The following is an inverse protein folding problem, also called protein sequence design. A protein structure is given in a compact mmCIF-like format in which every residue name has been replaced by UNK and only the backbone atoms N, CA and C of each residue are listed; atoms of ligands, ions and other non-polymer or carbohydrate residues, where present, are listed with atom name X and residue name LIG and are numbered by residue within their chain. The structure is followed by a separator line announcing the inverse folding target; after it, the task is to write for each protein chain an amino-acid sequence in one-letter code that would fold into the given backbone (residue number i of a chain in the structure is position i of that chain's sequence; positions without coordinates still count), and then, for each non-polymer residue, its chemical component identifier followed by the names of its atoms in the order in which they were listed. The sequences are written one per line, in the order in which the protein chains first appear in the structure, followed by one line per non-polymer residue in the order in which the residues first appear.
data_IF_215688659213
#
_entry.id   IF_215688659213
#
_cell.length_a   1.000
_cell.length_b   1.000
_cell.length_c   1.000
_cell.angle_alpha   90.00
_cell.angle_beta   90.00
_cell.angle_gamma   90.00
#
_symmetry.space_group_name_H-M   'P 1'
#
loop_
_entity.id
_entity.type
_entity.pdbx_description
1 polymer ?
#
# COMPACT_ATOMS: atom_id res chain seq x y z
N UNK A 1 -11.80 1.90 -5.29
CA UNK A 1 -11.77 0.00 -5.85
C UNK A 1 -11.19 -0.85 -5.31
N UNK A 2 -11.78 -1.83 -4.48
CA UNK A 2 -10.95 -2.78 -3.74
C UNK A 2 -9.97 -3.90 -4.64
N UNK A 3 -8.98 -4.11 -4.29
CA UNK A 3 -8.15 -5.12 -4.45
C UNK A 3 -8.86 -6.84 -4.40
N UNK A 4 -9.44 -7.60 -4.85
CA UNK A 4 -9.27 -8.85 -4.17
C UNK A 4 -8.12 -9.66 -3.73
N UNK A 5 -8.12 -10.29 -2.84
CA UNK A 5 -6.87 -10.70 -2.61
C UNK A 5 -7.17 -12.13 -3.21
N UNK A 6 -5.83 -12.20 -4.40
CA UNK A 6 -5.29 -13.31 -4.76
C UNK A 6 -3.70 -13.16 -4.33
N UNK A 7 -3.39 -12.26 -3.21
CA UNK A 7 -2.14 -12.99 -2.15
C UNK A 7 -2.51 -14.82 -2.01
N UNK A 8 -1.26 -15.52 -2.44
CA UNK A 8 -1.07 -16.72 -2.44
C UNK A 8 -0.60 -16.83 -1.01
N UNK A 9 -1.15 -16.34 -0.02
CA UNK A 9 -1.37 -16.45 1.53
C UNK A 9 -2.42 -17.43 1.68
N UNK A 10 -2.21 -18.70 2.49
CA UNK A 10 -2.79 -19.26 3.18
C UNK A 10 -4.25 -19.10 4.01
N UNK A 11 -4.37 -17.64 3.76
CA UNK A 11 -5.93 -17.28 4.29
C UNK A 11 -7.23 -17.13 3.22
N UNK A 12 -6.37 -17.68 2.14
CA UNK A 12 -7.57 -18.10 0.93
C UNK A 12 -8.47 -19.02 1.73
N UNK A 13 -7.89 -19.96 2.21
CA UNK A 13 -8.69 -21.01 2.40
C UNK A 13 -9.09 -20.90 3.30
N UNK A 14 -9.28 -19.95 4.15
CA UNK A 14 -10.25 -20.15 5.84
C UNK A 14 -11.51 -19.88 5.73
N UNK A 15 -12.10 -21.07 6.80
CA UNK A 15 -13.73 -20.91 6.31
C UNK A 15 -13.46 -20.74 7.82
N UNK A 16 -14.47 -19.62 8.21
CA UNK A 16 -14.46 -19.31 9.94
C UNK A 16 -15.48 -20.17 10.53
N UNK A 17 -14.52 -20.79 11.77
CA UNK A 17 -15.55 -21.38 12.90
C UNK A 17 -16.73 -20.52 13.35
N UNK A 18 -17.67 -20.44 12.65
CA UNK A 18 -19.25 -19.96 13.33
C UNK A 18 -19.04 -19.03 13.64
N UNK A 19 -19.86 -18.46 12.76
CA UNK A 19 -20.32 -16.62 12.66
C UNK A 19 -20.67 -16.67 11.25
N UNK A 20 -21.94 -15.56 11.04
CA UNK A 20 -22.34 -14.91 10.04
C UNK A 20 -21.11 -13.55 9.57
N UNK A 21 -20.16 -13.99 8.65
CA UNK A 21 -19.55 -13.28 8.09
C UNK A 21 -20.43 -11.57 7.56
N UNK A 22 -19.11 -10.39 7.84
CA UNK A 22 -19.83 -9.61 6.81
C UNK A 22 -20.10 -9.60 5.42
N UNK A 23 -21.15 -9.63 4.96
CA UNK A 23 -21.10 -9.56 3.74
C UNK A 23 -21.30 -8.11 3.03
N UNK A 24 -20.37 -7.32 2.08
CA UNK A 24 -20.57 -6.17 1.62
C UNK A 24 -21.80 -5.94 1.19
N UNK A 25 -22.44 -7.18 0.30
CA UNK A 25 -23.39 -6.85 -0.30
C UNK A 25 -24.90 -7.22 -0.22
N UNK A 26 -24.86 -8.46 1.47
CA UNK A 26 -25.79 -9.07 2.04
C UNK A 26 -26.42 -8.60 3.32
N UNK A 27 -27.30 -8.55 3.71
CA UNK A 27 -27.46 -7.82 5.18
C UNK A 27 -27.45 -9.69 5.78
N UNK A 28 -27.34 -9.62 7.32
CA UNK A 28 -27.52 -10.75 8.02
C UNK A 28 -28.53 -11.83 8.04
N UNK A 29 -30.07 -11.32 7.39
CA UNK A 29 -31.32 -11.40 6.99
C UNK A 29 -31.18 -11.71 5.31
N UNK A 30 -30.32 -11.62 4.65
CA UNK A 30 -30.31 -11.88 3.09
C UNK A 30 -30.62 -11.09 2.52
N UNK A 31 -31.21 -9.75 2.92
CA UNK A 31 -31.61 -8.85 1.61
C UNK A 31 -30.48 -8.43 1.33
N UNK A 32 -30.32 -7.41 0.22
CA UNK A 32 -29.67 -6.44 -0.46
C UNK A 32 -29.06 -5.27 0.42
N UNK A 33 -27.97 -4.95 0.75
CA UNK A 33 -27.84 -3.36 1.49
C UNK A 33 -28.31 -2.26 0.57
N UNK A 34 -28.82 -0.70 1.08
CA UNK A 34 -29.43 0.01 0.33
C UNK A 34 -28.37 0.16 -0.81
N UNK A 35 -27.02 0.26 -0.41
CA UNK A 35 -26.16 1.20 -1.30
C UNK A 35 -25.70 -0.13 -2.73
N UNK A 36 -26.58 -1.63 -2.54
CA UNK A 36 -25.94 -2.40 -3.48
C UNK A 36 -27.68 -2.73 -3.67
N UNK A 37 -28.30 -1.84 -3.81
CA UNK A 37 -30.22 -2.51 -4.06
C UNK A 37 -29.76 -2.21 -5.72
N UNK A 38 -29.47 -0.94 -6.18
CA UNK A 38 -29.51 -0.99 -7.82
C UNK A 38 -28.53 -1.90 -8.32
N UNK A 39 -27.55 -2.00 -8.01
CA UNK A 39 -26.88 -3.95 -8.51
C UNK A 39 -26.90 -4.43 -8.29
N UNK A 40 -27.97 -5.00 -7.37
CA UNK A 40 -28.70 -5.96 -6.87
C UNK A 40 -30.21 -6.61 -8.10
N UNK A 41 -30.47 -5.01 -8.57
CA UNK A 41 -31.76 -4.65 -8.81
C UNK A 41 -31.22 -4.99 -10.35
N UNK A 42 -30.21 -4.49 -11.18
CA UNK A 42 -29.13 -4.81 -12.32
C UNK A 42 -28.75 -6.39 -13.11
N UNK A 43 -28.62 -6.60 -11.20
CA UNK A 43 -28.18 -8.38 -11.63
C UNK A 43 -29.47 -9.51 -12.07
N UNK A 44 -30.31 -8.77 -11.45
CA UNK A 44 -31.29 -9.76 -11.41
C UNK A 44 -32.37 -9.54 -12.31
N UNK A 45 -32.22 -8.32 -13.30
CA UNK A 45 -32.57 -8.15 -14.42
C UNK A 45 -32.10 -8.50 -15.48
N UNK A 46 -30.78 -8.44 -15.71
CA UNK A 46 -29.56 -9.08 -16.44
C UNK A 46 -29.46 -10.52 -17.01
N UNK A 47 -29.41 -11.37 -18.54
CA UNK A 47 -29.48 -12.61 -18.67
C UNK A 47 -28.35 -12.85 -18.37
N UNK A 48 -28.23 -14.03 -17.70
CA UNK A 48 -26.62 -14.91 -17.50
C UNK A 48 -26.09 -14.81 -18.63
N UNK A 49 -26.71 -15.24 -19.80
CA UNK A 49 -25.46 -14.74 -21.29
C UNK A 49 -25.02 -13.36 -21.19
N UNK A 50 -25.97 -12.58 -21.00
CA UNK A 50 -25.24 -11.47 -21.11
C UNK A 50 -24.29 -10.76 -19.86
N UNK A 51 -24.47 -11.75 -18.69
CA UNK A 51 -23.52 -11.47 -17.40
C UNK A 51 -21.93 -12.08 -18.50
N UNK A 52 -22.36 -13.34 -18.50
CA UNK A 52 -20.84 -14.40 -19.25
C UNK A 52 -20.30 -13.66 -20.46
N UNK A 53 -20.88 -13.05 -21.19
CA UNK A 53 -20.52 -12.01 -22.55
C UNK A 53 -19.75 -11.02 -22.05
N UNK A 54 -20.20 -10.01 -20.84
CA UNK A 54 -19.04 -8.97 -20.18
C UNK A 54 -18.13 -9.84 -19.34
N UNK A 55 -18.35 -10.53 -18.86
CA UNK A 55 -17.06 -11.24 -18.38
C UNK A 55 -15.74 -11.81 -19.20
N UNK A 56 -15.90 -12.68 -20.18
CA UNK A 56 -15.52 -12.96 -21.38
C UNK A 56 -15.07 -11.44 -21.83
N UNK A 57 -15.54 -10.48 -22.32
CA UNK A 57 -15.17 -9.43 -22.82
C UNK A 57 -14.01 -8.50 -21.69
N UNK A 58 -14.02 -8.55 -20.40
CA UNK A 58 -13.34 -7.53 -19.60
C UNK A 58 -11.89 -8.61 -19.52
N UNK A 59 -12.12 -10.01 -19.32
CA UNK A 59 -10.79 -10.79 -19.44
C UNK A 59 -10.16 -10.56 -20.89
N UNK A 60 -10.57 -10.09 -22.14
CA UNK A 60 -9.94 -10.09 -23.06
C UNK A 60 -9.53 -8.37 -23.00
N UNK A 61 -10.12 -8.07 -22.61
CA UNK A 61 -9.86 -6.42 -22.64
C UNK A 61 -8.54 -6.40 -21.46
N UNK A 62 -8.44 -6.74 -20.57
CA UNK A 62 -7.35 -7.34 -19.29
C UNK A 62 -6.39 -7.58 -20.03
N UNK A 63 -6.53 -8.80 -21.07
CA UNK A 63 -5.29 -9.15 -21.37
C UNK A 63 -4.36 -8.37 -22.56
N UNK A 64 -5.32 -7.55 -23.36
CA UNK A 64 -4.70 -6.92 -24.51
C UNK A 64 -3.99 -5.58 -23.71
N UNK A 65 -4.45 -5.07 -22.76
CA UNK A 65 -3.62 -3.97 -21.87
C UNK A 65 -2.35 -4.90 -20.85
N UNK A 66 -2.04 -5.92 -21.01
CA UNK A 66 -0.94 -6.31 -20.68
C UNK A 66 -0.88 -5.86 -19.14
N UNK A 67 -1.50 -6.40 -18.21
CA UNK A 67 -1.90 -5.65 -17.08
C UNK A 67 -1.61 -7.58 -16.08
N UNK A 68 -0.07 -6.95 -16.35
CA UNK A 68 0.52 -8.74 -15.60
C UNK A 68 0.77 -8.29 -13.88
N UNK A 69 1.21 -9.74 -13.08
CA UNK A 69 1.80 -9.42 -12.00
C UNK A 69 2.68 -10.96 -11.59
N UNK A 70 3.60 -10.69 -11.04
CA UNK A 70 4.85 -12.07 -10.98
C UNK A 70 3.77 -12.32 -9.78
N UNK A 71 3.54 -13.85 -10.07
CA UNK A 71 2.91 -14.87 -8.93
C UNK A 71 4.81 -15.04 -8.29
N UNK A 72 4.84 -14.91 -6.98
CA UNK A 72 6.29 -15.06 -5.98
C UNK A 72 5.73 -16.33 -5.35
N UNK A 73 6.15 -17.87 -5.95
CA UNK A 73 6.10 -18.65 -4.93
C UNK A 73 5.67 -20.27 -5.95
N UNK A 74 5.84 -20.29 -7.57
CA UNK A 74 6.06 -21.78 -8.01
C UNK A 74 7.21 -21.28 -8.88
N UNK A 75 8.33 -22.16 -9.43
CA UNK A 75 9.54 -22.47 -10.09
C UNK A 75 8.88 -21.84 -11.66
N UNK A 76 9.44 -20.58 -12.01
CA UNK A 76 9.33 -19.93 -13.70
C UNK A 76 8.10 -18.40 -13.09
N UNK A 77 8.80 -17.30 -13.27
CA UNK A 77 8.36 -16.06 -13.29
C UNK A 77 7.56 -15.79 -14.41
N UNK A 78 6.20 -16.99 -14.37
CA UNK A 78 5.24 -16.86 -15.57
C UNK A 78 4.39 -15.29 -14.97
N UNK A 79 4.76 -14.41 -15.64
CA UNK A 79 3.23 -13.11 -15.64
C UNK A 79 2.10 -13.49 -15.81
N UNK A 80 0.99 -13.08 -14.83
CA UNK A 80 -0.11 -13.70 -14.53
C UNK A 80 -1.18 -13.14 -14.98
N UNK A 81 -2.00 -12.62 -15.91
CA UNK A 81 -2.94 -11.40 -15.20
C UNK A 81 -3.65 -11.47 -13.83
N UNK A 82 -4.36 -10.17 -13.71
CA UNK A 82 -4.74 -9.95 -12.23
C UNK A 82 -6.07 -10.59 -13.01
N UNK A 83 -7.11 -11.40 -11.84
CA UNK A 83 -8.24 -11.88 -12.89
C UNK A 83 -8.97 -10.50 -12.11
N UNK A 84 -9.84 -9.71 -12.99
CA UNK A 84 -11.07 -8.54 -12.85
C UNK A 84 -12.39 -9.60 -12.33
N UNK A 85 -12.95 -8.93 -11.47
CA UNK A 85 -14.51 -9.34 -11.23
C UNK A 85 -15.22 -7.91 -11.29
N UNK A 86 -16.18 -8.24 -12.11
CA UNK A 86 -17.81 -7.47 -12.36
C UNK A 86 -18.30 -6.90 -11.06
N UNK A 87 -18.37 -7.51 -9.75
CA UNK A 87 -18.85 -7.01 -8.86
C UNK A 87 -18.10 -5.74 -7.98
N UNK A 88 -18.81 -4.70 -8.21
CA UNK A 88 -18.15 -3.83 -7.92
C UNK A 88 -17.81 -3.29 -6.49
N UNK A 89 -16.90 -3.11 -5.58
CA UNK A 89 -16.90 -2.77 -4.37
C UNK A 89 -17.67 -1.26 -4.44
N UNK A 90 -19.25 -1.36 -3.52
CA UNK A 90 -19.52 -0.18 -3.11
C UNK A 90 -19.30 0.37 -2.10
N UNK A 91 -18.99 1.62 -1.93
CA UNK A 91 -18.57 2.44 -0.45
C UNK A 91 -19.38 3.67 -0.43
N UNK A 92 -20.39 3.76 1.18
CA UNK A 92 -21.05 4.79 0.66
C UNK A 92 -20.47 6.11 1.12
N UNK A 93 -21.02 6.81 0.86
CA UNK A 93 -20.23 8.35 1.08
C UNK A 93 -20.16 9.03 2.03
N UNK A 94 -20.74 8.25 3.47
CA UNK A 94 -20.52 8.64 4.77
C UNK A 94 -19.68 7.70 5.42
N UNK A 95 -19.27 6.76 4.87
CA UNK A 95 -18.40 5.53 5.28
C UNK A 95 -16.60 5.79 4.25
N UNK A 96 -16.98 5.92 3.27
CA UNK A 96 -15.94 7.14 2.86
C UNK A 96 -15.07 8.28 3.34
N UNK A 97 -16.26 9.59 4.11
CA UNK A 97 -15.90 10.37 4.49
C UNK A 97 -14.79 10.54 5.73
N UNK A 98 -15.65 9.12 6.70
CA UNK A 98 -14.77 8.63 7.91
C UNK A 98 -13.52 7.95 7.56
N UNK A 99 -13.52 7.13 6.43
CA UNK A 99 -12.22 6.68 5.75
C UNK A 99 -10.96 7.70 5.25
N UNK A 100 -11.82 8.39 4.92
CA UNK A 100 -10.66 9.38 4.09
C UNK A 100 -10.41 10.85 5.29
N UNK A 101 -11.05 11.01 6.18
CA UNK A 101 -10.38 11.43 7.47
C UNK A 101 -9.52 10.81 8.70
N UNK A 102 -9.43 9.39 8.17
CA UNK A 102 -8.99 9.05 8.93
C UNK A 102 -7.36 8.44 7.94
N UNK A 103 -7.58 8.09 7.18
CA UNK A 103 -6.19 7.70 6.52
C UNK A 103 -5.30 9.60 6.06
N UNK A 104 -6.25 10.58 6.15
CA UNK A 104 -5.46 11.76 6.31
C UNK A 104 -4.65 12.21 7.75
N UNK A 105 -5.29 11.91 8.37
CA UNK A 105 -4.82 11.82 10.14
C UNK A 105 -4.09 10.77 10.09
N UNK A 106 -3.72 9.85 9.78
CA UNK A 106 -2.79 8.74 9.91
C UNK A 106 -1.41 9.22 9.44
N UNK A 107 -1.63 8.90 7.91
CA UNK A 107 -0.26 9.63 7.09
C UNK A 107 0.51 10.69 7.60
N UNK A 108 -1.00 12.11 8.34
CA UNK A 108 -0.24 13.13 8.65
C UNK A 108 0.78 12.86 9.72
N UNK A 109 0.15 12.00 11.07
CA UNK A 109 1.78 11.75 12.02
C UNK A 109 2.42 10.63 11.53
N UNK A 110 2.13 9.68 10.11
CA UNK A 110 3.67 8.83 10.03
C UNK A 110 4.63 10.09 9.27
N UNK A 111 4.17 11.26 8.72
CA UNK A 111 4.74 11.90 8.31
C UNK A 111 5.69 12.57 9.45
N UNK A 112 4.83 13.25 10.25
CA UNK A 112 5.69 13.74 11.64
C UNK A 112 6.67 12.93 12.75
N UNK A 113 6.18 11.74 12.33
CA UNK A 113 7.13 10.48 13.04
C UNK A 113 8.65 10.53 12.35
N UNK A 114 7.99 10.50 10.57
CA UNK A 114 9.67 10.39 9.83
C UNK A 114 10.66 11.67 10.32
N UNK A 115 9.56 12.81 9.79
CA UNK A 115 10.55 13.87 10.50
C UNK A 115 10.97 14.03 12.23
N UNK A 116 10.34 13.60 12.86
CA UNK A 116 10.74 13.72 14.27
C UNK A 116 11.82 12.48 14.68
N UNK A 117 11.76 11.30 13.58
CA UNK A 117 12.99 10.69 14.03
C UNK A 117 14.29 10.52 13.38
N UNK A 118 14.57 11.93 12.68
CA UNK A 118 15.59 11.63 11.87
C UNK A 118 16.03 13.41 12.50
N UNK A 119 14.78 13.88 13.32
CA UNK A 119 15.80 15.26 13.78
C UNK A 119 15.71 15.27 15.12
N UNK A 120 14.61 15.44 16.48
CA UNK A 120 14.96 16.14 17.23
C UNK A 120 14.51 14.37 17.93
N UNK A 121 13.74 13.32 18.17
CA UNK A 121 13.11 12.32 18.49
C UNK A 121 12.62 12.32 19.77
N UNK A 122 11.37 12.83 19.54
CA UNK A 122 11.06 13.61 20.70
C UNK A 122 9.96 12.36 21.55
N UNK A 123 9.76 11.09 20.11
CA UNK A 123 8.36 10.50 20.57
C UNK A 123 9.45 9.51 20.80
N UNK A 124 10.88 9.20 20.71
CA UNK A 124 11.57 8.68 21.54
C UNK A 124 12.05 8.54 22.80
N UNK A 125 12.87 9.85 23.24
CA UNK A 125 12.69 10.59 24.03
C UNK A 125 12.20 10.70 25.14
N UNK A 126 10.63 10.76 25.08
CA UNK A 126 9.48 10.93 25.65
C UNK A 126 9.20 8.85 25.96
N UNK A 127 10.03 8.33 25.37
CA UNK A 127 9.44 6.79 25.89
C UNK A 127 8.51 5.89 25.32
N UNK A 128 7.53 6.79 24.54
CA UNK A 128 6.32 6.41 23.53
C UNK A 128 6.96 4.97 22.82
N UNK A 129 7.85 5.64 21.89
CA UNK A 129 8.68 4.43 21.31
C UNK A 129 9.92 4.07 21.64
N UNK A 130 10.42 2.46 21.90
CA UNK A 130 11.82 2.51 22.30
C UNK A 130 12.76 3.07 21.28
N UNK A 131 13.87 3.39 21.54
CA UNK A 131 14.69 3.96 20.61
C UNK A 131 15.30 3.03 19.46
N UNK A 132 15.49 1.42 20.02
CA UNK A 132 16.38 0.17 19.62
C UNK A 132 15.08 -0.37 18.72
N UNK A 133 13.89 -0.07 18.44
CA UNK A 133 13.25 -0.48 17.57
C UNK A 133 13.76 0.69 16.31
N UNK A 134 13.88 1.87 16.47
CA UNK A 134 13.51 2.72 14.97
C UNK A 134 15.12 2.67 14.86
N UNK A 135 16.57 3.31 16.32
CA UNK A 135 17.42 3.26 15.38
C UNK A 135 18.54 2.05 15.08
N UNK A 136 18.07 0.47 15.45
CA UNK A 136 18.54 -0.16 14.91
C UNK A 136 18.01 -1.17 13.77
N UNK A 137 16.76 -0.56 13.25
CA UNK A 137 15.81 -0.88 12.38
C UNK A 137 16.70 -1.32 11.18
N UNK A 138 16.85 -1.82 9.99
CA UNK A 138 17.74 -1.92 8.77
C UNK A 138 16.97 -0.82 7.78
N UNK A 139 15.41 -0.37 8.35
CA UNK A 139 15.08 0.57 7.11
C UNK A 139 15.00 2.04 7.74
N UNK A 140 15.98 2.26 8.99
CA UNK A 140 16.24 3.76 9.51
C UNK A 140 17.91 4.25 8.89
N UNK A 141 17.26 5.17 7.94
CA UNK A 141 18.60 5.16 7.23
C UNK A 141 19.46 6.59 8.02
N UNK A 142 20.59 6.47 8.46
CA UNK A 142 21.28 7.17 9.33
C UNK A 142 21.69 8.38 8.40
N UNK A 143 22.02 8.36 7.24
CA UNK A 143 22.06 9.24 6.00
C UNK A 143 21.46 10.20 6.08
N UNK A 144 20.06 10.35 6.42
CA UNK A 144 18.41 10.75 6.79
C UNK A 144 19.14 11.85 7.44
N UNK A 145 19.56 11.49 8.59
CA UNK A 145 19.56 12.24 10.15
C UNK A 145 19.75 13.73 10.05
N UNK A 146 19.35 14.79 10.78
CA UNK A 146 19.00 16.08 10.68
C UNK A 146 19.19 16.87 9.06
N UNK A 147 18.36 15.91 8.13
CA UNK A 147 18.14 16.16 6.83
C UNK A 147 16.65 16.94 6.26
N UNK A 148 16.97 18.37 6.20
CA UNK A 148 15.21 19.22 6.15
C UNK A 148 15.05 18.61 4.40
N UNK A 149 14.10 17.48 4.29
CA UNK A 149 13.03 17.53 3.18
C UNK A 149 12.19 18.67 2.48
N UNK A 150 11.81 18.86 1.88
CA UNK A 150 10.53 19.86 1.59
C UNK A 150 9.33 19.96 1.79
N UNK A 151 8.99 20.89 2.68
CA UNK A 151 7.71 20.67 3.23
C UNK A 151 7.70 19.81 4.33
N UNK A 152 8.62 19.11 5.09
CA UNK A 152 8.41 17.82 5.85
C UNK A 152 8.04 16.67 5.29
N UNK A 153 7.95 16.63 4.01
CA UNK A 153 6.94 15.59 3.07
C UNK A 153 7.70 14.61 3.10
N UNK A 154 8.06 13.34 3.95
CA UNK A 154 8.37 11.57 3.61
C UNK A 154 7.81 11.26 2.90
N UNK A 155 6.67 10.39 3.69
CA UNK A 155 5.56 9.75 2.07
C UNK A 155 4.23 10.76 1.38
N UNK A 156 4.83 11.01 0.05
CA UNK A 156 4.37 11.54 -0.66
C UNK A 156 2.91 11.04 -1.25
N UNK A 157 3.52 9.59 -1.38
CA UNK A 157 2.40 8.51 -1.39
C UNK A 157 2.32 7.62 -0.53
N UNK A 158 0.94 7.45 0.22
CA UNK A 158 1.09 5.93 1.23
C UNK A 158 0.02 5.41 0.55
N UNK A 159 0.04 4.03 0.51
CA UNK A 159 -0.56 3.15 0.51
C UNK A 159 -1.11 2.63 1.68
N UNK A 160 -2.42 2.89 2.01
CA UNK A 160 -3.13 1.89 3.41
C UNK A 160 -3.64 0.73 3.22
N UNK A 161 -3.38 -0.23 3.59
CA UNK A 161 -4.45 -1.22 3.70
C UNK A 161 -5.29 -1.07 4.63
N UNK A 162 -6.31 -1.37 4.24
CA UNK A 162 -7.69 -1.65 5.17
C UNK A 162 -8.52 -2.90 5.07
N UNK A 163 -8.97 -3.22 5.60
CA UNK A 163 -10.41 -4.16 6.07
C UNK A 163 -11.24 -3.26 6.89
N UNK A 164 -12.31 -4.43 6.35
CA UNK A 164 -13.82 -4.62 7.20
C UNK A 164 -13.80 -6.09 7.58
N UNK A 165 -14.22 -6.17 9.05
CA UNK A 165 -13.86 -6.98 10.20
C UNK A 165 -15.68 -6.87 10.85
N UNK A 166 -16.03 -7.95 11.86
CA UNK A 166 -16.88 -8.19 12.44
C UNK A 166 -18.56 -7.35 12.31
N UNK A 167 -18.43 -6.41 13.12
CA UNK A 167 -19.82 -5.88 12.95
C UNK A 167 -19.58 -4.95 11.84
N UNK A 168 -18.86 -4.94 11.03
CA UNK A 168 -18.43 -4.17 9.69
C UNK A 168 -17.37 -2.32 10.09
N UNK A 169 -16.71 -3.11 11.24
CA UNK A 169 -15.63 -1.86 11.30
C UNK A 169 -14.38 -1.85 10.46
N UNK A 170 -13.65 -1.13 10.17
CA UNK A 170 -12.50 -0.63 9.61
C UNK A 170 -11.37 -0.93 10.63
N UNK A 171 -10.38 -1.58 9.41
CA UNK A 171 -8.72 -2.06 10.53
C UNK A 171 -7.94 -1.43 8.95
N UNK A 172 -6.74 -0.68 9.80
CA UNK A 172 -5.75 -0.70 9.07
C UNK A 172 -4.99 -2.09 9.38
N UNK A 173 -4.31 -2.50 8.23
CA UNK A 173 -3.49 -4.02 8.27
C UNK A 173 -2.14 -3.39 7.88
N UNK A 174 -1.81 -2.58 7.12
CA UNK A 174 -0.75 -2.41 6.83
C UNK A 174 -0.43 -0.84 6.16
N UNK A 175 0.66 -0.24 6.13
CA UNK A 175 0.96 1.43 5.65
C UNK A 175 1.99 0.38 4.69
N UNK A 176 2.14 1.38 3.58
CA UNK A 176 3.01 1.41 2.51
C UNK A 176 3.51 2.46 2.07
N UNK A 177 4.98 2.69 2.82
CA UNK A 177 5.34 4.04 2.64
C UNK A 177 6.84 4.57 1.69
N UNK A 178 7.49 3.17 1.52
CA UNK A 178 8.29 3.26 0.47
C UNK A 178 8.13 3.44 -1.11
N UNK A 179 7.51 2.26 -1.88
CA UNK A 179 7.36 2.15 -3.31
C UNK A 179 6.10 2.40 -3.55
N UNK A 180 4.89 2.15 -2.96
CA UNK A 180 3.66 1.99 -2.68
C UNK A 180 2.83 2.03 -4.94
N UNK A 181 2.62 0.37 -4.79
CA UNK A 181 2.08 0.07 -6.22
C UNK A 181 0.64 -0.49 -6.17
N UNK A 182 -0.43 0.07 -6.84
CA UNK A 182 -1.49 -0.62 -7.56
C UNK A 182 -2.47 0.92 -8.03
N UNK A 183 -2.29 2.11 -8.03
CA UNK A 183 -3.09 2.66 -8.84
C UNK A 183 -3.51 2.78 -10.49
N UNK A 184 -2.55 1.94 -10.91
CA UNK A 184 -2.91 1.51 -12.24
C UNK A 184 -4.36 0.64 -12.44
N UNK A 185 -4.35 -0.50 -11.80
CA UNK A 185 -5.39 -1.74 -11.40
C UNK A 185 -6.77 -0.44 -11.34
N UNK A 186 -6.57 0.14 -9.95
CA UNK A 186 -7.83 1.20 -9.85
C UNK A 186 -8.07 2.14 -11.09
N UNK A 187 -7.55 2.51 -11.74
CA UNK A 187 -7.71 3.85 -13.00
C UNK A 187 -8.69 2.90 -14.31
N UNK A 188 -7.57 1.26 -14.62
CA UNK A 188 -7.86 0.44 -15.19
C UNK A 188 -9.41 -0.11 -15.19
N UNK A 189 -9.33 -0.61 -13.72
CA UNK A 189 -10.54 -1.04 -13.29
C UNK A 189 -12.18 -0.41 -13.41
N UNK A 190 -11.59 0.66 -13.00
CA UNK A 190 -13.03 2.20 -13.32
C UNK A 190 -13.34 2.25 -14.74
N UNK A 191 -12.41 2.28 -15.66
CA UNK A 191 -12.29 2.73 -16.87
C UNK A 191 -12.91 1.30 -17.57
N UNK A 192 -12.56 0.07 -17.43
CA UNK A 192 -13.45 -1.20 -17.61
C UNK A 192 -14.82 -1.06 -17.49
N UNK A 193 -14.75 -0.73 -15.93
CA UNK A 193 -16.56 -1.30 -15.69
C UNK A 193 -17.07 0.39 -16.15
N UNK A 194 -16.80 1.28 -16.46
CA UNK A 194 -17.99 2.37 -17.14
C UNK A 194 -17.85 2.02 -18.37
N UNK A 195 -17.01 1.35 -19.57
CA UNK A 195 -17.04 0.77 -20.63
C UNK A 195 -18.26 -0.22 -21.07
N UNK A 196 -18.11 -1.28 -19.73
CA UNK A 196 -18.39 -2.63 -19.77
C UNK A 196 -19.98 -2.01 -19.40
N UNK A 197 -20.42 -1.67 -18.13
CA UNK A 197 -22.12 -1.37 -17.55
C UNK A 197 -22.09 0.20 -17.57
N UNK A 198 -22.04 1.13 -18.82
CA UNK A 198 -22.63 2.55 -18.88
C UNK A 198 -23.93 2.75 -17.91
N UNK A 199 -24.64 2.04 -18.39
CA UNK A 199 -26.00 1.99 -17.22
C UNK A 199 -26.08 1.91 -15.92
N UNK A 200 -24.86 0.87 -15.40
CA UNK A 200 -25.30 1.41 -13.98
C UNK A 200 -24.10 2.76 -13.41
N UNK A 201 -23.76 3.11 -14.09
CA UNK A 201 -22.92 4.15 -14.10
C UNK A 201 -24.09 5.88 -14.61
N UNK A 202 -24.48 5.65 -15.54
CA UNK A 202 -25.98 6.76 -15.23
C UNK A 202 -26.49 6.84 -14.45
N UNK A 203 -27.27 5.94 -13.42
CA UNK A 203 -27.98 5.88 -12.58
C UNK A 203 -27.73 5.96 -10.77
N UNK A 204 -25.79 6.22 -11.07
CA UNK A 204 -25.79 6.53 -9.57
C UNK A 204 -24.89 7.45 -9.95
N UNK A 205 -24.49 8.44 -8.99
CA UNK A 205 -23.22 9.58 -8.32
C UNK A 205 -22.07 8.65 -7.82
N UNK A 206 -21.13 8.13 -8.67
CA UNK A 206 -19.96 7.39 -8.55
C UNK A 206 -18.88 8.73 -8.66
N UNK A 207 -17.86 8.98 -7.67
CA UNK A 207 -16.72 9.77 -7.22
C UNK A 207 -15.86 9.16 -8.59
N UNK A 208 -15.33 10.54 -9.39
CA UNK A 208 -14.49 9.71 -10.41
C UNK A 208 -12.88 9.43 -10.16
N UNK A 209 -11.94 8.86 -10.36
CA UNK A 209 -10.79 8.73 -9.77
C UNK A 209 -9.64 9.11 -10.76
N UNK A 210 -9.97 9.23 -12.42
CA UNK A 210 -9.28 9.33 -13.50
C UNK A 210 -8.43 10.70 -12.89
N UNK A 211 -8.27 11.62 -12.33
CA UNK A 211 -8.10 12.71 -12.47
C UNK A 211 -6.69 12.81 -11.09
N UNK A 212 -6.02 11.71 -10.60
CA UNK A 212 -5.14 10.77 -9.63
C UNK A 212 -3.73 11.23 -10.45
N UNK A 213 -3.47 11.24 -11.66
CA UNK A 213 -2.22 11.54 -12.30
C UNK A 213 -1.77 12.53 -11.98
N UNK A 214 -3.18 13.55 -12.66
CA UNK A 214 -3.02 15.07 -12.46
C UNK A 214 -2.48 15.59 -11.61
N UNK A 215 -2.99 15.13 -10.01
CA UNK A 215 -2.98 15.42 -8.40
C UNK A 215 -1.53 15.15 -8.07
N UNK A 216 -1.45 13.81 -8.43
CA UNK A 216 -0.05 13.68 -8.24
C UNK A 216 1.22 14.08 -9.29
N UNK A 217 1.01 14.61 -10.37
CA UNK A 217 1.76 15.47 -10.90
C UNK A 217 1.76 17.30 -10.46
N UNK A 218 0.75 17.31 -9.57
CA UNK A 218 0.68 19.08 -8.84
C UNK A 218 1.08 18.77 -7.70
N UNK A 219 0.94 18.08 -7.23
CA UNK A 219 1.73 17.39 -5.81
C UNK A 219 3.71 17.64 -5.88
N UNK A 220 3.70 16.62 -6.77
CA UNK A 220 5.24 16.50 -6.79
C UNK A 220 6.06 17.57 -7.37
N UNK A 221 5.15 18.66 -8.23
CA UNK A 221 5.77 19.70 -8.76
C UNK A 221 5.72 20.84 -6.91
N UNK A 222 4.58 20.17 -6.48
CA UNK A 222 4.63 21.68 -5.31
C UNK A 222 5.47 21.07 -4.51
N UNK A 223 6.93 20.33 -4.50
CA UNK A 223 7.89 19.67 -3.51
C UNK A 223 9.29 19.80 -4.21
N UNK A 224 8.90 20.44 -5.42
CA UNK A 224 10.75 21.11 -5.98
C UNK A 224 11.51 21.94 -5.04
N UNK A 225 12.73 22.32 -5.25
CA UNK A 225 13.34 22.79 -4.82
C UNK A 225 13.56 24.01 -4.56
N UNK A 226 13.04 24.90 -3.74
CA UNK A 226 12.75 26.18 -3.76
C UNK A 226 13.13 27.36 -4.88
N UNK A 227 12.70 27.84 -5.15
CA UNK A 227 12.97 29.02 -6.43
C UNK A 227 12.50 28.56 -7.75
N UNK A 228 12.14 27.15 -7.78
CA UNK A 228 11.76 26.91 -9.28
C UNK A 228 10.25 27.08 -9.88
N UNK A 229 10.39 28.05 -10.86
CA UNK A 229 8.24 28.12 -11.49
C UNK A 229 8.23 27.15 -12.38
N UNK A 230 8.93 26.31 -12.38
CA UNK A 230 8.64 25.07 -14.02
C UNK A 230 9.65 24.02 -13.18
N UNK A 231 9.51 23.34 -11.98
CA UNK A 231 10.05 22.07 -11.76
C UNK A 231 9.86 20.84 -12.97
N UNK A 232 11.08 20.45 -13.71
CA UNK A 232 11.11 18.97 -14.10
C UNK A 232 10.68 17.86 -13.44
N UNK A 233 9.41 17.14 -13.62
CA UNK A 233 9.53 16.22 -13.09
C UNK A 233 9.96 14.67 -13.33
N UNK A 234 10.76 13.58 -12.97
CA UNK A 234 10.48 12.37 -14.04
C UNK A 234 10.40 11.18 -12.95
N UNK A 235 9.73 10.00 -13.64
CA UNK A 235 9.38 8.71 -12.90
C UNK A 235 10.77 7.90 -13.27
N UNK A 236 11.67 7.42 -12.22
CA UNK A 236 13.04 6.66 -11.78
C UNK A 236 12.38 5.05 -11.71
N UNK A 237 12.74 4.17 -13.03
CA UNK A 237 12.12 3.44 -12.67
C UNK A 237 13.28 2.63 -12.71
N UNK A 238 13.49 0.98 -12.39
CA UNK A 238 14.26 -0.22 -12.73
C UNK A 238 14.66 -0.80 -13.20
N UNK A 239 13.61 -0.42 -14.62
CA UNK A 239 13.30 -1.13 -16.30
C UNK A 239 12.24 -2.18 -15.98
N UNK A 240 12.35 -2.46 -17.48
CA UNK A 240 11.48 -3.58 -17.58
C UNK A 240 11.08 -5.05 -16.91
N UNK A 241 12.30 -5.55 -16.32
CA UNK A 241 12.53 -6.86 -15.43
C UNK A 241 11.75 -6.46 -14.36
N UNK A 242 11.38 -5.21 -14.04
CA UNK A 242 10.38 -5.14 -12.38
C UNK A 242 8.70 -5.61 -12.70
N UNK A 243 8.40 -6.06 -11.58
CA UNK A 243 7.14 -6.92 -11.89
C UNK A 243 5.45 -5.38 -12.00
N UNK A 244 6.51 -4.66 -11.78
CA UNK A 244 5.50 -2.97 -11.24
C UNK A 244 5.87 -1.87 -12.83
N UNK A 245 6.68 -2.20 -13.34
CA UNK A 245 6.86 -1.63 -14.57
C UNK A 245 6.18 -1.10 -15.51
N UNK A 246 4.76 -1.97 -15.96
CA UNK A 246 3.88 -1.25 -16.22
C UNK A 246 3.06 -0.69 -15.55
N UNK A 247 3.07 -0.17 -14.36
CA UNK A 247 2.66 0.82 -13.86
C UNK A 247 3.44 2.52 -13.73
N UNK A 248 4.59 2.34 -13.69
CA UNK A 248 6.00 2.83 -13.55
C UNK A 248 5.42 4.00 -15.34
N UNK A 249 5.36 3.07 -16.26
CA UNK A 249 5.10 3.59 -17.30
C UNK A 249 3.73 4.56 -18.11
N UNK A 250 2.94 3.53 -17.11
CA UNK A 250 1.69 4.12 -17.51
C UNK A 250 1.64 5.38 -16.17
N UNK A 251 1.97 5.58 -15.41
CA UNK A 251 1.56 6.72 -14.64
C UNK A 251 2.75 7.46 -15.36
N UNK A 252 3.94 7.86 -15.78
CA UNK A 252 4.74 8.50 -16.60
C UNK A 252 3.82 9.20 -17.93
N UNK A 253 3.22 8.15 -18.67
CA UNK A 253 2.03 8.56 -19.79
C UNK A 253 1.44 9.47 -19.27
N UNK A 254 0.53 9.27 -18.32
CA UNK A 254 -0.57 9.75 -17.90
C UNK A 254 -0.58 11.01 -17.14
N UNK A 255 0.99 11.38 -16.07
CA UNK A 255 1.14 12.66 -16.37
C UNK A 255 2.09 13.43 -17.15
N UNK A 256 2.23 12.76 -18.18
CA UNK A 256 3.28 13.36 -19.48
C UNK A 256 4.28 13.77 -18.89
N UNK A 257 5.42 12.96 -17.89
CA UNK A 257 6.63 12.90 -17.69
C UNK A 257 7.15 11.97 -18.64
N UNK A 258 8.45 12.40 -18.60
CA UNK A 258 9.81 11.70 -18.40
C UNK A 258 10.30 10.25 -17.81
N UNK A 259 9.79 8.99 -18.19
CA UNK A 259 10.11 7.69 -17.50
C UNK A 259 12.02 7.59 -18.11
N UNK A 260 12.67 7.14 -17.17
CA UNK A 260 13.85 6.97 -16.91
C UNK A 260 15.07 5.96 -15.40
N UNK A 261 15.65 5.05 -16.60
CA UNK A 261 16.40 4.38 -15.85
C UNK A 261 17.43 5.33 -15.16
N UNK A 262 18.26 4.35 -14.83
CA UNK A 262 19.68 5.29 -13.80
C UNK A 262 20.54 5.23 -15.24
N UNK A 263 20.79 4.55 -15.78
CA UNK A 263 21.98 5.23 -17.12
C UNK A 263 21.72 6.95 -17.92
N UNK A 264 20.11 6.64 -17.88
CA UNK A 264 19.57 7.80 -18.17
C UNK A 264 19.83 9.39 -17.97
N UNK A 265 20.38 9.30 -16.18
CA UNK A 265 20.69 10.49 -15.68
C UNK A 265 21.74 10.43 -15.33
N UNK A 266 22.69 11.24 -14.50
CA UNK A 266 23.69 11.93 -14.14
C UNK A 266 23.92 12.74 -13.36
N UNK A 267 24.62 13.13 -12.06
CA UNK A 267 25.08 14.05 -11.64
C UNK A 267 25.78 14.55 -11.84
N UNK A 268 26.18 16.27 -11.90
CA UNK A 268 27.47 17.02 -11.94
C UNK A 268 26.99 18.13 -11.40
N UNK A 269 28.05 18.64 -10.56
CA UNK A 269 27.90 19.61 -9.54
C UNK A 269 26.56 19.83 -8.59
N UNK A 270 26.39 18.56 -7.73
CA UNK A 270 25.03 18.22 -7.30
C UNK A 270 23.83 18.13 -7.50
N UNK A 271 23.62 18.43 -9.04
CA UNK A 271 22.54 18.26 -9.45
C UNK A 271 22.77 17.26 -11.37
N UNK A 272 21.31 16.90 -10.35
CA UNK A 272 20.79 15.97 -11.20
C UNK A 272 20.60 16.45 -12.87
N UNK A 273 20.77 15.55 -13.89
CA UNK A 273 20.39 16.06 -15.24
C UNK A 273 20.23 14.64 -15.70
N UNK A 274 18.86 14.96 -17.23
CA UNK A 274 18.76 13.76 -17.47
C UNK A 274 19.41 14.14 -18.90
N UNK A 275 20.24 12.68 -20.45
CA UNK A 275 20.31 13.16 -20.95
C UNK A 275 19.52 13.11 -21.96
N UNK A 276 19.52 14.17 -22.62
CA UNK A 276 18.66 14.51 -24.15
C UNK A 276 20.15 14.78 -25.24
N UNK A 277 19.64 14.67 -26.52
CA UNK A 277 20.06 14.95 -28.22
C UNK A 277 19.95 16.47 -27.72
N UNK A 278 19.33 17.15 -27.15
CA UNK A 278 19.84 18.56 -27.04
C UNK A 278 20.60 19.00 -25.78
N UNK A 279 21.11 18.60 -25.36
CA UNK A 279 21.92 18.69 -24.14
C UNK A 279 21.42 17.82 -22.88
N UNK A 280 22.22 17.96 -21.77
CA UNK A 280 21.52 17.76 -20.31
C UNK A 280 20.30 18.63 -20.21
N UNK A 281 19.26 18.28 -19.64
CA UNK A 281 18.02 18.49 -19.27
C UNK A 281 18.18 18.57 -17.21
N UNK A 282 17.99 19.71 -16.65
CA UNK A 282 17.91 19.59 -14.84
C UNK A 282 16.88 18.93 -15.33
N UNK A 283 16.84 18.31 -13.83
CA UNK A 283 15.56 17.43 -13.13
C UNK A 283 15.24 17.77 -11.70
N UNK A 284 14.50 18.08 -11.38
CA UNK A 284 13.91 18.77 -9.94
C UNK A 284 12.95 17.92 -9.32
N UNK A 285 12.74 16.97 -9.09
CA UNK A 285 11.67 15.84 -9.29
C UNK A 285 12.31 14.64 -9.46
N UNK A 286 12.24 13.72 -8.63
CA UNK A 286 12.10 12.54 -8.89
C UNK A 286 11.10 11.19 -8.47
N UNK A 287 9.98 11.29 -8.73
CA UNK A 287 9.08 10.32 -8.16
C UNK A 287 10.12 8.55 -8.45
N UNK A 288 10.45 7.64 -7.59
CA UNK A 288 11.46 7.08 -7.85
C UNK A 288 10.35 6.06 -7.30
N UNK A 289 10.28 4.51 -8.22
CA UNK A 289 10.02 3.14 -8.14
C UNK A 289 11.01 2.65 -7.98
N UNK A 290 12.06 3.05 -7.15
CA UNK A 290 13.58 2.38 -6.72
C UNK A 290 13.68 2.33 -5.78
N UNK A 291 13.77 1.13 -4.79
CA UNK A 291 13.94 0.83 -3.17
C UNK A 291 15.53 1.90 -2.38
N UNK A 292 15.59 2.18 -1.43
CA UNK A 292 16.50 3.06 -1.44
C UNK A 292 18.39 2.60 -1.26
N UNK A 293 18.12 1.26 -1.23
CA UNK A 293 19.28 0.58 -1.09
C UNK A 293 19.71 0.51 -2.80
N UNK A 294 19.16 0.88 -3.65
CA UNK A 294 19.65 1.04 -4.98
C UNK A 294 19.64 2.03 -5.96
N UNK A 295 19.04 3.61 -5.01
CA UNK A 295 18.88 4.47 -5.50
C UNK A 295 20.22 5.25 -6.12
N UNK A 296 21.64 4.87 -5.28
CA UNK A 296 23.16 5.52 -5.38
C UNK A 296 23.93 4.76 -4.76
N UNK A 297 24.59 4.29 -5.70
CA UNK A 297 26.07 3.32 -5.39
C UNK A 297 27.13 4.15 -4.49
N UNK A 298 27.14 5.44 -4.47
CA UNK A 298 27.80 5.86 -3.48
C UNK A 298 27.39 5.75 -2.02
N UNK A 299 26.60 5.99 -2.18
CA UNK A 299 25.67 5.78 -0.71
C UNK A 299 25.26 5.09 0.42
N UNK A 300 24.85 3.48 -1.15
CA UNK A 300 24.19 2.61 -0.39
C UNK A 300 25.07 1.27 -0.91
N UNK A 301 24.20 0.58 -1.61
CA UNK A 301 24.68 -0.47 -2.34
C UNK A 301 25.69 -0.35 -3.30
N UNK A 302 26.76 -0.42 -3.34
CA UNK A 302 27.72 -0.20 -4.26
C UNK A 302 28.14 -1.21 -5.87
N UNK A 303 27.25 -2.08 -5.89
CA UNK A 303 26.78 -3.06 -7.01
C UNK A 303 25.26 -3.20 -7.38
N UNK A 304 24.48 -1.88 -7.16
CA UNK A 304 23.66 -1.29 -7.87
C UNK A 304 24.21 -1.01 -8.96
N UNK A 305 23.24 -1.08 -10.25
CA UNK A 305 23.02 -0.36 -11.45
C UNK A 305 22.00 0.49 -12.02
N UNK A 306 20.96 0.14 -10.61
CA UNK A 306 19.41 0.61 -10.92
C UNK A 306 19.83 2.33 -10.92
N UNK A 307 20.69 2.68 -9.82
CA UNK A 307 20.55 4.02 -9.06
C UNK A 307 21.36 5.04 -10.23
N UNK A 308 21.87 6.17 -9.59
CA UNK A 308 22.35 7.24 -9.95
C UNK A 308 23.55 7.49 -9.57
N UNK A 309 24.74 7.22 -9.40
CA UNK A 309 25.92 7.76 -9.02
C UNK A 309 25.85 9.61 -8.41
N UNK A 310 26.16 9.46 -6.82
CA UNK A 310 26.47 11.20 -6.31
C UNK A 310 24.52 11.28 -6.14
N UNK A 311 23.66 10.80 -6.64
CA UNK A 311 22.10 11.20 -6.19
C UNK A 311 21.47 11.74 -4.94
N UNK A 312 22.61 10.82 -3.79
CA UNK A 312 22.13 11.14 -2.27
C UNK A 312 23.01 12.55 -2.33
N UNK A 313 24.09 12.78 -2.99
CA UNK A 313 24.46 13.91 -2.48
C UNK A 313 23.88 15.41 -2.89
N UNK A 314 23.02 15.04 -4.20
CA UNK A 314 22.51 15.99 -5.19
C UNK A 314 20.98 16.14 -4.35
N UNK A 315 20.68 15.16 -3.63
CA UNK A 315 19.40 15.30 -2.54
C UNK A 315 19.70 16.28 -1.18
N UNK A 316 20.68 15.74 -0.54
CA UNK A 316 21.12 16.30 0.67
C UNK A 316 21.54 17.75 -0.21
N UNK A 317 21.90 17.72 -0.56
CA UNK A 317 21.93 19.55 -1.35
C UNK A 317 20.61 20.26 -1.32
N UNK A 318 19.82 20.28 -1.24
CA UNK A 318 18.89 20.28 -1.80
C UNK A 318 18.33 20.48 -2.97
N UNK A 319 18.81 20.17 -4.08
CA UNK A 319 19.27 20.56 -6.06
C UNK A 319 18.43 19.23 -6.55
N UNK A 320 17.75 18.60 -5.37
CA UNK A 320 16.76 17.60 -6.32
C UNK A 320 15.40 17.04 -4.90
N UNK A 321 14.57 17.13 -5.86
CA UNK A 321 13.52 16.20 -4.79
C UNK A 321 13.09 14.96 -5.05
N UNK A 322 13.21 13.84 -3.95
CA UNK A 322 12.75 12.57 -4.14
C UNK A 322 11.52 11.84 -3.73
N UNK A 323 10.68 11.60 -4.33
CA UNK A 323 9.07 11.32 -4.03
C UNK A 323 9.52 9.32 -4.41
N UNK A 324 9.25 8.77 -3.04
CA UNK A 324 9.06 9.31 -1.65
C UNK A 324 10.38 9.79 -1.29
N UNK A 325 10.70 10.20 -0.02
CA UNK A 325 11.91 10.69 0.56
C UNK A 325 12.67 9.28 0.88
N UNK A 326 13.94 9.07 0.90
CA UNK A 326 14.95 8.18 1.75
C UNK A 326 14.44 7.95 2.87
N UNK A 327 14.58 6.33 2.94
CA UNK A 327 14.38 6.40 4.74
C UNK A 327 13.15 5.81 5.11
N UNK A 328 11.65 6.50 4.91
CA UNK A 328 10.28 6.09 4.83
C UNK A 328 10.04 4.51 5.26
N UNK A 329 10.82 3.59 5.17
CA UNK A 329 10.68 2.48 5.28
C UNK A 329 10.82 1.53 6.74
N UNK A 330 11.09 2.40 7.60
CA UNK A 330 11.28 2.54 8.70
C UNK A 330 9.35 2.96 9.48
N UNK A 331 9.03 3.51 8.98
CA UNK A 331 7.76 4.17 9.71
C UNK A 331 6.87 3.38 9.14
N UNK A 332 7.10 2.22 7.96
CA UNK A 332 5.97 1.49 7.13
C UNK A 332 6.48 -0.53 7.78
N UNK A 333 7.62 -0.72 8.75
CA UNK A 333 8.02 -1.48 9.40
C UNK A 333 7.11 -2.17 10.46
N UNK A 334 6.89 -3.62 10.26
CA UNK A 334 5.85 -4.14 11.34
C UNK A 334 5.97 -4.01 12.28
N UNK A 335 7.23 -3.86 12.92
CA UNK A 335 7.40 -3.35 14.67
C UNK A 335 7.18 -1.96 14.75
N UNK A 336 6.80 -1.11 13.71
CA UNK A 336 6.09 0.43 14.55
C UNK A 336 4.81 0.59 14.00
N UNK A 337 4.41 -0.56 12.98
CA UNK A 337 2.69 -0.65 13.13
C UNK A 337 1.72 -0.28 14.36
N UNK A 338 2.37 -1.20 15.54
CA UNK A 338 1.48 -1.44 16.43
C UNK A 338 1.67 -0.12 17.12
N UNK A 339 2.40 0.88 16.95
CA UNK A 339 2.64 2.42 17.63
C UNK A 339 2.23 3.31 16.91
N UNK A 340 1.48 3.47 15.88
CA UNK A 340 0.77 4.65 14.89
C UNK A 340 -0.13 4.89 15.30
N UNK A 341 -1.10 4.67 16.40
CA UNK A 341 -2.17 5.19 17.17
C UNK A 341 -1.49 6.03 18.62
N UNK A 342 -0.34 5.37 18.88
CA UNK A 342 0.41 6.58 19.78
C UNK A 342 1.24 7.87 18.76
N UNK A 343 1.53 7.31 18.09
CA UNK A 343 2.00 8.99 17.07
C UNK A 343 0.74 9.66 16.90
N UNK A 344 -0.07 9.29 16.76
CA UNK A 344 -1.48 10.07 16.47
C UNK A 344 -1.83 10.77 17.47
N UNK A 345 -1.89 10.17 18.87
CA UNK A 345 -1.93 11.02 20.30
C UNK A 345 -1.01 11.72 20.62
N UNK A 346 0.56 11.50 20.32
CA UNK A 346 1.73 12.20 20.49
C UNK A 346 1.77 13.42 19.83
N UNK A 347 1.75 13.09 18.52
CA UNK A 347 2.03 14.14 17.79
C UNK A 347 0.50 15.28 17.10
N UNK A 348 -0.20 14.78 16.97
CA UNK A 348 -1.59 15.55 17.09
C UNK A 348 -2.71 15.54 18.23
N UNK A 349 -2.37 15.23 19.07
CA UNK A 349 -3.39 15.27 19.97
C UNK A 349 -4.70 14.71 20.32
N UNK A 350 -4.74 14.06 19.22
CA UNK A 350 -6.04 13.47 18.62
C UNK A 350 -6.26 11.54 19.09
N UNK A 351 -7.44 11.33 18.82
CA UNK A 351 -7.68 9.68 18.81
C UNK A 351 -7.71 9.65 17.45
N UNK A 352 -6.87 8.11 17.47
CA UNK A 352 -7.54 7.65 16.13
C UNK A 352 -8.35 7.54 15.47
N UNK A 353 -8.89 7.54 14.40
CA UNK A 353 -10.41 7.34 13.61
C UNK A 353 -10.63 6.13 12.84
N UNK A 354 -9.42 5.88 12.32
CA UNK A 354 -8.89 4.31 11.87
C UNK A 354 -8.07 3.36 13.33
N UNK A 355 -9.20 2.21 13.31
CA UNK A 355 -8.56 1.10 13.82
C UNK A 355 -7.47 0.39 13.59
N UNK A 356 -6.08 -0.26 14.51
CA UNK A 356 -5.53 -0.83 14.34
C UNK A 356 -5.82 -2.24 14.40
N UNK A 357 -5.25 -3.14 13.86
CA UNK A 357 -5.43 -4.09 14.23
C UNK A 357 -5.03 -4.44 15.67
N UNK A 358 -5.75 -5.37 16.46
CA UNK A 358 -5.37 -5.16 18.25
C UNK A 358 -3.60 -6.14 17.94
N UNK A 359 -3.01 -5.58 18.12
CA UNK A 359 -1.44 -6.77 17.59
C UNK A 359 -0.39 -6.28 19.33
N UNK A 360 -0.27 -8.10 19.70
CA UNK A 360 0.49 -8.38 20.67
C UNK A 360 2.22 -8.26 20.44
N UNK A 361 3.09 -7.42 20.83
CA UNK A 361 4.11 -7.41 20.96
C UNK A 361 4.94 -8.43 21.74
N UNK A 362 5.69 -9.56 21.05
CA UNK A 362 5.82 -10.69 21.77
C UNK A 362 7.30 -10.58 22.79
N UNK A 363 8.18 -9.36 22.75
CA UNK A 363 9.00 -8.39 23.67
C UNK A 363 8.34 -8.11 24.98
N UNK A 364 6.78 -8.01 24.94
CA UNK A 364 6.24 -7.90 26.13
C UNK A 364 6.12 -9.25 26.89
N UNK A 365 6.60 -8.94 28.24
CA UNK A 365 6.10 -10.19 28.36
C UNK A 365 4.44 -11.02 28.91
N UNK A 366 3.76 -10.21 29.07
CA UNK A 366 2.60 -10.22 29.06
C UNK A 366 1.70 -10.72 27.78
N UNK A 367 2.42 -10.38 26.46
CA UNK A 367 1.88 -10.32 25.39
C UNK A 367 2.03 -11.77 24.68
N UNK A 368 3.63 -11.89 25.36
CA UNK A 368 4.17 -13.21 24.99
C UNK A 368 3.33 -14.56 25.85
N UNK A 369 2.73 -14.20 26.75
CA UNK A 369 2.53 -15.47 27.73
C UNK A 369 1.39 -15.73 27.13
N UNK A 370 0.19 -14.27 26.81
CA UNK A 370 -1.15 -14.78 25.94
C UNK A 370 -1.09 -15.18 24.78
N UNK A 371 -0.17 -14.57 23.83
CA UNK A 371 0.11 -15.23 22.63
C UNK A 371 0.41 -17.28 22.68
N UNK A 372 1.30 -17.19 23.87
CA UNK A 372 1.17 -19.00 23.58
C UNK A 372 0.11 -19.65 24.42
N UNK A 373 -0.35 -18.89 24.87
CA UNK A 373 -2.01 -19.54 25.57
C UNK A 373 -2.81 -19.66 24.65
N UNK A 374 -2.48 -18.65 23.50
CA UNK A 374 -3.62 -18.76 23.04
C UNK A 374 -3.17 -18.95 21.53
N UNK A 375 -1.90 -19.58 21.25
CA UNK A 375 -1.61 -19.81 19.74
C UNK A 375 -2.63 -20.46 18.55
N UNK A 376 -3.71 -20.72 19.23
CA UNK A 376 -4.58 -21.71 18.15
C UNK A 376 -5.69 -20.82 17.93
N UNK A 377 -5.52 -19.34 18.32
CA UNK A 377 -7.04 -18.77 17.68
C UNK A 377 -5.79 -17.08 16.82
N UNK A 378 -4.67 -16.94 17.08
CA UNK A 378 -3.81 -16.13 16.78
C UNK A 378 -3.07 -16.36 15.30
N UNK A 379 -2.80 -15.11 14.81
CA UNK A 379 -1.86 -15.13 13.80
C UNK A 379 -0.43 -14.33 14.18
N UNK A 380 0.89 -15.47 13.85
CA UNK A 380 1.87 -14.62 14.55
C UNK A 380 2.67 -14.19 13.29
N UNK A 381 3.53 -13.44 13.31
CA UNK A 381 4.24 -12.99 12.13
C UNK A 381 5.38 -12.43 12.40
N UNK A 382 6.74 -12.63 11.81
CA UNK A 382 7.70 -12.06 11.90
C UNK A 382 7.98 -10.64 11.31
N UNK A 383 8.30 -9.49 12.53
CA UNK A 383 8.35 -8.37 12.32
C UNK A 383 9.16 -8.06 10.88
N UNK A 384 10.39 -8.61 11.11
CA UNK A 384 11.66 -8.47 9.53
C UNK A 384 10.88 -9.48 8.74
N UNK A 385 10.61 -9.61 7.44
CA UNK A 385 10.37 -9.86 6.54
C UNK A 385 9.09 -9.43 5.51
N UNK A 386 9.47 -9.54 4.24
CA UNK A 386 8.17 -9.54 3.03
C UNK A 386 7.77 -11.04 2.38
N UNK A 387 6.27 -10.74 2.53
CA UNK A 387 5.76 -12.13 1.87
C UNK A 387 5.90 -13.21 2.42
N UNK A 388 4.50 -13.65 3.07
CA UNK A 388 4.35 -14.74 3.46
C UNK A 388 4.77 -15.88 4.48
N UNK A 389 6.60 -15.71 4.82
CA UNK A 389 7.47 -16.44 4.86
C UNK A 389 7.58 -15.67 6.74
N UNK A 390 7.83 -17.05 7.21
CA UNK A 390 7.92 -16.43 8.94
C UNK A 390 6.37 -16.09 9.70
N UNK A 391 5.21 -16.39 8.84
CA UNK A 391 4.04 -16.64 9.36
C UNK A 391 3.42 -18.04 9.71
N UNK A 392 2.53 -17.66 11.28
CA UNK A 392 1.59 -19.02 11.66
C UNK A 392 0.29 -18.65 11.66
N UNK A 393 -0.47 -19.30 11.44
CA UNK A 393 -2.10 -19.30 10.80
C UNK A 393 -2.69 -20.35 12.00
N UNK A 394 -2.89 -20.06 13.71
CA UNK A 394 -2.99 -20.44 14.37
C UNK A 394 -4.11 -21.82 14.25
N UNK A 395 -5.56 -21.03 13.72
CA UNK A 395 -6.63 -22.36 13.29
C UNK A 395 -6.48 -22.59 12.62
N UNK A 396 -5.55 -22.49 11.44
CA UNK A 396 -5.27 -23.38 9.99
C UNK A 396 -4.43 -24.53 10.38
N UNK A 397 -3.21 -24.40 11.94
CA UNK A 397 -1.71 -24.82 11.77
C UNK A 397 -2.44 -26.37 12.66
N UNK A 398 -1.65 -27.37 12.20
CA UNK A 398 -1.63 -28.35 13.17
C UNK A 398 -1.07 -28.10 14.34
N UNK A 399 -1.32 -29.45 15.44
CA UNK A 399 -0.81 -29.31 16.83
C UNK A 399 0.92 -29.10 16.79
N UNK A 400 1.46 -30.28 15.61
CA UNK A 400 2.87 -30.17 16.06
C UNK A 400 3.62 -28.80 14.96
N UNK A 401 2.75 -28.50 13.79
CA UNK A 401 2.92 -26.91 13.58
C UNK A 401 3.52 -25.85 14.56
N UNK A 402 2.19 -25.72 15.70
CA UNK A 402 1.89 -24.54 16.43
C UNK A 402 3.04 -25.25 17.60
N UNK A 403 3.07 -25.87 18.01
CA UNK A 403 4.58 -26.23 18.58
C UNK A 403 6.11 -26.19 18.26
N UNK A 404 6.22 -26.58 16.93
CA UNK A 404 7.58 -26.03 16.45
C UNK A 404 7.32 -24.47 16.00
N UNK A 405 6.58 -23.69 15.96
CA UNK A 405 6.55 -22.50 16.11
C UNK A 405 6.92 -21.86 17.47
N UNK A 406 6.05 -22.05 18.30
CA UNK A 406 6.38 -22.46 19.78
C UNK A 406 7.51 -22.16 20.24
N UNK A 407 8.54 -22.77 20.21
CA UNK A 407 9.71 -22.96 20.21
C UNK A 407 10.79 -22.05 19.24
N UNK A 408 10.49 -21.45 17.90
CA UNK A 408 10.87 -20.58 17.18
C UNK A 408 10.25 -19.10 18.27
N UNK A 409 9.24 -18.73 19.16
CA UNK A 409 8.91 -17.54 19.76
C UNK A 409 9.61 -17.55 20.67
N UNK A 410 9.70 -18.17 21.56
CA UNK A 410 10.31 -18.57 22.78
C UNK A 410 11.57 -17.82 22.56
N UNK A 411 12.69 -18.82 21.91
CA UNK A 411 13.88 -18.47 21.51
C UNK A 411 14.46 -17.25 21.17
N UNK A 412 13.64 -16.59 20.56
CA UNK A 412 13.61 -14.46 19.82
C UNK A 412 12.52 -13.97 20.18
N UNK A 413 11.61 -13.55 20.83
CA UNK A 413 10.50 -13.40 20.97
C UNK A 413 10.15 -12.04 20.88
N UNK A 414 11.36 -11.23 20.60
CA UNK A 414 11.52 -9.86 19.77
C UNK A 414 11.15 -9.50 18.60
N UNK A 415 11.18 -10.92 17.86
CA UNK A 415 11.05 -10.98 16.69
C UNK A 415 9.95 -11.26 15.66
N UNK A 416 8.67 -11.29 16.44
CA UNK A 416 7.09 -11.92 16.59
C UNK A 416 6.22 -11.06 17.07
N UNK A 417 5.31 -10.54 16.13
CA UNK A 417 4.12 -9.78 16.75
C UNK A 417 3.09 -11.37 16.56
N UNK A 418 1.77 -10.68 17.61
CA UNK A 418 0.67 -11.81 17.22
C UNK A 418 -0.51 -10.77 16.95
N UNK A 419 -1.17 -11.38 16.13
CA UNK A 419 -2.75 -10.36 15.88
C UNK A 419 -3.76 -11.70 15.64
N UNK A 420 -5.27 -10.72 16.43
CA UNK A 420 -6.24 -11.98 16.01
C UNK A 420 -6.00 -12.54 14.80
N UNK A 421 -7.26 -13.31 14.36
CA UNK A 421 -7.80 -13.94 13.15
C UNK A 421 -8.96 -12.99 12.98
N UNK A 422 -8.97 -11.91 12.20
CA UNK A 422 -10.10 -11.09 11.62
C UNK A 422 -11.16 -12.12 10.61
N UNK A 423 -12.43 -12.18 11.15
CA UNK A 423 -13.24 -12.52 10.08
C UNK A 423 -13.38 -10.92 9.25
N UNK A 424 -12.71 -11.43 7.95
CA UNK A 424 -12.56 -10.60 7.25
C UNK A 424 -13.67 -10.46 6.21
N UNK A 425 -14.44 -9.37 6.00
CA UNK A 425 -15.80 -9.04 5.01
C UNK A 425 -15.99 -9.96 4.05
N UNK A 426 -16.57 -10.26 3.12
CA UNK A 426 -16.95 -10.66 2.03
C UNK A 426 -17.40 -10.10 1.03
N UNK A 427 -17.06 -9.84 -0.34
CA UNK A 427 -17.97 -9.45 -1.15
C UNK A 427 -18.08 -10.55 -2.32
N UNK A 428 -19.64 -11.04 -2.76
CA UNK A 428 -19.90 -11.69 -3.67
C UNK A 428 -18.64 -11.49 -5.41
N UNK A 429 -18.31 -12.59 -5.82
CA UNK A 429 -17.25 -12.52 -6.72
C UNK A 429 -17.82 -13.42 -7.61
N UNK A 430 -17.40 -13.14 -9.05
CA UNK A 430 -17.80 -14.55 -10.02
C UNK A 430 -17.25 -15.85 -9.48
N UNK A 431 -17.42 -16.62 -9.81
CA UNK A 431 -16.58 -18.17 -9.43
C UNK A 431 -17.02 -19.06 -10.73
N UNK A 432 -16.48 -20.62 -10.74
CA UNK A 432 -17.14 -21.34 -11.62
C UNK A 432 -18.51 -21.67 -11.11
N UNK A 433 -18.89 -21.98 -10.06
CA UNK A 433 -20.13 -22.00 -9.33
C UNK A 433 -21.06 -21.42 -9.31
N UNK A 434 -20.65 -20.06 -9.98
CA UNK A 434 -21.62 -18.58 -9.28
C UNK A 434 -21.11 -17.91 -8.53
N UNK A 435 -21.84 -16.61 -8.20
CA UNK A 435 -21.87 -15.89 -7.48
C UNK A 435 -21.50 -16.66 -5.98
N UNK A 436 -20.37 -16.09 -5.35
CA UNK A 436 -19.48 -16.45 -4.05
C UNK A 436 -19.60 -15.76 -3.11
N UNK A 437 -19.05 -16.11 -1.94
CA UNK A 437 -18.39 -15.05 -1.11
C UNK A 437 -16.58 -14.85 -1.51
N UNK A 438 -16.51 -13.96 -1.14
CA UNK A 438 -14.81 -14.31 -1.21
C UNK A 438 -14.59 -12.90 -0.40
N UNK A 439 -13.25 -13.10 0.47
CA UNK A 439 -12.95 -12.04 1.33
C UNK A 439 -11.79 -10.85 0.57
N UNK A 440 -12.03 -10.02 1.06
CA UNK A 440 -11.50 -9.09 0.37
C UNK A 440 -10.70 -7.71 0.93
N UNK A 441 -9.69 -6.76 0.43
CA UNK A 441 -9.00 -5.95 1.15
C UNK A 441 -9.49 -3.87 0.18
N UNK A 442 -9.03 -3.09 0.78
CA UNK A 442 -9.21 -2.20 0.47
C UNK A 442 -7.69 -1.22 0.17
N UNK A 443 -6.84 -1.14 -0.87
CA UNK A 443 -5.77 0.37 -0.62
C UNK A 443 -5.90 1.54 -1.37
N UNK A 444 -6.76 2.33 -0.58
CA UNK A 444 -6.90 4.00 -1.03
C UNK A 444 -5.21 4.46 -0.74
N UNK A 445 -5.15 5.54 -1.93
CA UNK A 445 -3.36 5.93 -1.83
C UNK A 445 -4.34 7.76 -1.92
N UNK A 446 -3.22 7.99 -0.60
CA UNK A 446 -3.20 9.23 -0.26
C UNK A 446 -1.87 9.88 -0.41
N UNK A 447 -2.21 10.48 -1.15
CA UNK A 447 -1.62 12.10 -1.58
C UNK A 447 -0.96 13.46 -0.66
N UNK A 448 -0.05 13.71 -0.05
CA UNK A 448 0.76 14.34 0.65
C UNK A 448 1.99 15.53 -0.30
N UNK A 449 1.34 16.87 -0.84
CA UNK A 449 1.64 17.64 -1.13
C UNK A 449 1.27 18.89 -0.10
N UNK A 450 1.26 20.20 -0.63
CA UNK A 450 0.76 21.34 -0.04
C UNK A 450 -0.61 20.99 0.54
N UNK A 451 -1.50 20.00 0.24
CA UNK A 451 -2.53 19.93 0.53
C UNK A 451 -2.31 18.05 1.00
N UNK A 452 -3.27 17.66 1.69
CA UNK A 452 -3.57 16.26 1.79
C UNK A 452 -4.99 15.69 1.19
N UNK A 453 -4.75 15.00 0.02
CA UNK A 453 -5.65 14.87 -0.92
C UNK A 453 -5.76 12.92 -0.80
N UNK A 454 -7.04 12.35 -1.01
CA UNK A 454 -7.27 10.80 -1.69
C UNK A 454 -8.43 10.97 -2.50
N UNK A 455 -8.27 9.88 -3.77
CA UNK A 455 -8.71 9.93 -4.67
C UNK A 455 -10.09 8.62 -4.78
#
# INVERSE_FOLDING_TARGET
MAQVLLKGSRLADFTPVSGHLYDEMSSAEGAPRPHYQGFSDWLKRTPVDQIAQKREEAERAFHRIGITFAVYGENGGTERLIPFDIVPRIIPASEWRTLERGLKQRVHALNLFLDDIYHDQSILKAGVIPPERVLANSQYRREMHGMDVPGGIYAHIAGVDIVRADEGAYYVLEDNLRVPSGVSYMLENRRMMMRLFPELFATRAIKPVEHYPDLLLEDLRGVAPAGEERPEVAVLTPGAHNSAYFEHAFLAQQMGVELVEGPDLFVQNETVYMRTTRGPRRVHVLYRRVDDDFLDPRAFRPDSMLGVPGLFAAYRAGRVTLANAIGTGVADDKSIYPFVPDMIRFYLTEEPILNNVPTWQLSREDDLRYCLEHLAELVVKEVHGAGGYGMLVGPAASVAEREAFRGRIVAQPDKYIAQPTLALSTCPTFTASGLAPRHIDLRPYVLSGKSVNLV
#
